data_IF_078041285743
#
_entry.id   IF_078041285743
#
_cell.length_a   1.000
_cell.length_b   1.000
_cell.length_c   1.000
_cell.angle_alpha   90.00
_cell.angle_beta   90.00
_cell.angle_gamma   90.00
#
_symmetry.space_group_name_H-M   'P 1'
#
loop_
_entity.id
_entity.type
_entity.pdbx_description
1 polymer ?
#
# COMPACT_ATOMS: atom_id res chain seq x y z
N UNK A 1 -18.94 3.02 -29.18
CA UNK A 1 -18.36 1.74 -29.65
C UNK A 1 -17.64 1.04 -28.11
N UNK A 2 -16.76 1.55 -27.67
CA UNK A 2 -16.34 0.90 -26.49
C UNK A 2 -16.99 0.38 -25.35
N UNK A 3 -18.39 1.21 -25.39
CA UNK A 3 -19.68 0.97 -24.47
C UNK A 3 -20.25 -1.03 -24.42
N UNK A 4 -20.30 -0.58 -26.01
CA UNK A 4 -20.94 -1.99 -26.87
C UNK A 4 -20.20 -2.96 -26.46
N UNK A 5 -18.82 -2.84 -26.22
CA UNK A 5 -17.57 -4.04 -26.40
C UNK A 5 -17.71 -4.41 -24.56
N UNK A 6 -17.48 -3.03 -23.87
CA UNK A 6 -17.75 -3.32 -22.11
C UNK A 6 -19.18 -4.46 -21.65
N UNK A 7 -20.05 -3.47 -22.63
CA UNK A 7 -21.10 -4.67 -22.22
C UNK A 7 -21.34 -6.26 -22.93
N UNK A 8 -20.67 -6.37 -23.76
CA UNK A 8 -20.40 -7.76 -24.42
C UNK A 8 -19.40 -8.39 -23.98
N UNK A 9 -18.28 -8.00 -22.79
CA UNK A 9 -17.55 -8.47 -22.42
C UNK A 9 -18.07 -8.73 -20.72
N UNK A 10 -19.25 -7.97 -20.52
CA UNK A 10 -19.77 -8.34 -19.23
C UNK A 10 -20.82 -9.36 -19.30
N UNK A 11 -21.29 -9.16 -20.33
CA UNK A 11 -22.37 -10.60 -20.89
C UNK A 11 -21.79 -11.92 -20.85
N UNK A 12 -20.74 -11.72 -21.42
CA UNK A 12 -20.13 -12.96 -21.97
C UNK A 12 -19.71 -13.61 -20.55
N UNK A 13 -19.27 -12.61 -19.76
CA UNK A 13 -18.62 -13.38 -18.16
C UNK A 13 -19.91 -14.03 -17.42
N UNK A 14 -21.30 -13.47 -17.55
CA UNK A 14 -22.24 -14.41 -17.33
C UNK A 14 -22.30 -15.87 -16.89
N UNK A 15 -22.36 -16.17 -18.18
CA UNK A 15 -22.38 -17.89 -18.80
C UNK A 15 -21.58 -18.74 -18.20
N UNK A 16 -20.29 -17.83 -18.11
CA UNK A 16 -18.73 -18.65 -17.70
C UNK A 16 -19.09 -19.00 -16.64
N UNK A 17 -19.43 -18.13 -15.67
CA UNK A 17 -19.71 -18.20 -14.39
C UNK A 17 -20.65 -19.13 -13.63
N UNK A 18 -21.75 -19.29 -14.80
CA UNK A 18 -22.61 -20.39 -14.26
C UNK A 18 -22.45 -22.00 -14.93
N UNK A 19 -21.74 -22.09 -15.73
CA UNK A 19 -20.95 -23.19 -16.32
C UNK A 19 -19.79 -23.57 -15.07
N UNK A 20 -19.10 -22.17 -15.17
CA UNK A 20 -17.99 -23.12 -13.74
C UNK A 20 -18.70 -23.58 -12.56
N UNK A 21 -20.02 -22.61 -11.79
CA UNK A 21 -20.66 -22.84 -11.31
C UNK A 21 -21.13 -24.69 -10.63
N UNK A 22 -21.64 -25.45 -12.03
CA UNK A 22 -21.63 -26.26 -12.12
C UNK A 22 -20.90 -27.46 -12.30
N UNK A 23 -19.53 -26.79 -12.24
CA UNK A 23 -18.29 -27.94 -12.65
C UNK A 23 -17.41 -27.78 -11.19
N UNK A 24 -16.57 -29.43 -11.22
CA UNK A 24 -15.94 -29.16 -9.72
C UNK A 24 -14.26 -28.27 -9.67
N UNK A 25 -14.11 -27.64 -10.84
CA UNK A 25 -13.40 -26.96 -11.31
C UNK A 25 -14.32 -25.41 -10.50
N UNK A 26 -15.12 -25.17 -10.44
CA UNK A 26 -15.85 -23.81 -9.86
C UNK A 26 -15.60 -23.91 -8.57
N UNK A 27 -16.07 -25.36 -7.99
CA UNK A 27 -16.31 -26.04 -6.59
C UNK A 27 -15.40 -26.21 -5.99
N UNK A 28 -13.57 -26.14 -6.23
CA UNK A 28 -12.30 -25.79 -6.07
C UNK A 28 -11.80 -24.54 -5.80
N UNK A 29 -12.34 -23.75 -6.96
CA UNK A 29 -12.19 -22.15 -6.81
C UNK A 29 -12.66 -21.73 -5.46
N UNK A 30 -14.08 -22.31 -5.35
CA UNK A 30 -14.83 -21.98 -4.37
C UNK A 30 -14.38 -22.01 -2.89
N UNK A 31 -13.85 -23.50 -3.13
CA UNK A 31 -13.19 -24.23 -2.16
C UNK A 31 -11.74 -23.59 -1.58
N UNK A 32 -11.02 -23.11 -2.54
CA UNK A 32 -9.73 -21.71 -2.42
C UNK A 32 -10.36 -20.36 -2.00
N UNK A 33 -11.65 -19.93 -2.16
CA UNK A 33 -12.07 -18.75 -1.92
C UNK A 33 -12.80 -18.84 -0.84
N UNK A 34 -13.25 -19.95 -0.78
CA UNK A 34 -14.01 -19.99 0.91
C UNK A 34 -12.97 -20.58 1.89
N UNK A 35 -11.96 -21.03 1.49
CA UNK A 35 -11.36 -22.45 2.33
C UNK A 35 -9.56 -20.75 2.56
N UNK A 36 -9.62 -20.07 3.23
CA UNK A 36 -10.46 -19.83 4.27
C UNK A 36 -11.19 -17.81 3.75
N UNK A 37 -11.80 -17.04 4.52
CA UNK A 37 -12.41 -15.92 4.27
C UNK A 37 -11.29 -14.85 4.32
N UNK A 38 -10.44 -14.65 3.61
CA UNK A 38 -9.00 -14.41 3.40
C UNK A 38 -9.59 -12.73 2.98
N UNK A 39 -10.26 -12.55 2.50
CA UNK A 39 -11.08 -10.82 2.13
C UNK A 39 -10.65 -10.02 3.38
N UNK A 40 -11.31 -10.68 4.59
CA UNK A 40 -11.10 -9.22 5.73
C UNK A 40 -10.11 -9.58 6.69
N UNK A 41 -9.14 -11.07 6.34
CA UNK A 41 -8.07 -11.19 7.44
C UNK A 41 -6.88 -10.56 6.79
N UNK A 42 -7.08 -10.12 5.08
CA UNK A 42 -5.84 -10.13 4.43
C UNK A 42 -5.96 -8.54 4.88
N UNK A 43 -7.44 -7.47 4.85
CA UNK A 43 -7.07 -6.16 5.20
C UNK A 43 -7.29 -5.81 6.04
N UNK A 44 -7.02 -6.93 7.19
CA UNK A 44 -6.33 -6.61 8.54
C UNK A 44 -5.31 -6.50 9.04
N UNK A 45 -4.48 -7.17 8.44
CA UNK A 45 -3.41 -7.38 7.95
C UNK A 45 -2.57 -6.42 7.50
N UNK A 46 -2.91 -5.54 6.22
CA UNK A 46 -2.79 -4.74 5.62
C UNK A 46 -3.19 -3.44 6.66
N UNK A 47 -3.71 -3.50 7.39
CA UNK A 47 -3.81 -2.38 8.19
C UNK A 47 -3.16 -1.92 9.37
N UNK A 48 -2.60 -3.20 10.00
CA UNK A 48 -1.60 -3.28 10.74
C UNK A 48 -0.06 -2.90 9.87
N UNK A 49 0.04 -3.65 9.37
CA UNK A 49 1.49 -3.05 8.26
C UNK A 49 1.26 -1.40 7.94
N UNK A 50 -0.07 -1.20 7.53
CA UNK A 50 0.17 0.42 7.10
C UNK A 50 0.32 1.46 8.34
N UNK A 51 -0.70 0.60 9.43
CA UNK A 51 -0.23 1.44 11.19
C UNK A 51 1.30 1.37 11.42
N UNK A 52 1.84 0.03 11.54
CA UNK A 52 3.57 0.21 11.38
C UNK A 52 4.23 1.41 10.73
N UNK A 53 3.72 1.05 9.17
CA UNK A 53 4.21 1.79 8.49
C UNK A 53 4.57 3.41 8.74
N UNK A 54 3.37 4.05 8.62
CA UNK A 54 2.70 5.27 9.21
C UNK A 54 3.86 5.70 10.71
N UNK A 55 3.94 4.65 11.78
CA UNK A 55 4.81 4.89 12.56
C UNK A 55 6.12 5.71 12.35
N UNK A 56 6.88 4.15 11.62
CA UNK A 56 7.86 4.31 11.05
C UNK A 56 8.38 5.48 10.42
N UNK A 57 7.28 5.92 9.50
CA UNK A 57 7.50 7.35 8.77
C UNK A 57 7.68 8.83 9.72
N UNK A 58 6.93 8.81 10.98
CA UNK A 58 6.48 9.61 11.73
C UNK A 58 7.82 9.47 12.54
N UNK A 59 8.65 8.34 12.88
CA UNK A 59 9.85 8.32 13.38
C UNK A 59 11.34 8.77 12.73
N UNK A 60 10.90 8.49 11.13
CA UNK A 60 11.67 8.72 10.11
C UNK A 60 11.55 10.02 10.17
N UNK A 61 10.62 11.11 9.89
CA UNK A 61 10.17 12.41 9.77
C UNK A 61 11.09 12.85 10.76
N UNK A 62 10.88 12.29 12.32
CA UNK A 62 11.28 13.27 13.11
C UNK A 62 13.23 13.64 13.63
N UNK A 63 13.48 12.03 12.88
CA UNK A 63 15.20 12.02 12.81
C UNK A 63 15.74 13.07 11.85
N UNK A 64 14.88 12.99 10.54
CA UNK A 64 15.37 13.97 9.50
C UNK A 64 15.21 15.24 9.93
N UNK A 65 14.30 15.76 10.48
CA UNK A 65 13.93 17.20 11.38
C UNK A 65 15.27 17.46 12.56
N UNK A 66 15.83 16.54 13.63
CA UNK A 66 16.95 16.56 14.32
C UNK A 66 17.80 16.34 13.45
N UNK A 67 18.20 16.14 12.46
CA UNK A 67 19.26 15.78 11.53
C UNK A 67 19.70 16.91 10.91
N UNK A 68 18.47 17.29 10.79
CA UNK A 68 19.01 18.87 9.96
C UNK A 68 19.13 20.41 10.92
N UNK A 69 18.58 19.85 11.82
CA UNK A 69 18.98 21.10 13.11
C UNK A 69 20.16 20.69 13.08
N UNK A 70 20.71 19.93 13.68
CA UNK A 70 22.39 19.23 13.89
C UNK A 70 23.44 20.10 12.79
N UNK A 71 22.63 19.88 11.42
CA UNK A 71 23.53 20.14 10.03
C UNK A 71 23.82 21.85 10.42
N UNK A 72 22.21 22.47 10.80
CA UNK A 72 22.53 24.41 11.14
C UNK A 72 23.20 24.72 12.21
N UNK A 73 23.19 23.77 13.45
CA UNK A 73 24.03 24.07 13.67
C UNK A 73 25.71 23.91 13.78
N UNK A 74 26.27 23.32 13.09
CA UNK A 74 27.48 22.88 12.69
C UNK A 74 27.19 23.81 11.70
N UNK A 75 26.81 24.24 10.69
CA UNK A 75 26.73 25.42 9.73
C UNK A 75 27.26 26.79 10.89
N UNK A 76 26.20 26.91 11.63
CA UNK A 76 26.18 28.18 12.23
C UNK A 76 28.21 28.15 13.42
N UNK A 77 27.90 27.14 13.91
CA UNK A 77 29.70 27.46 14.29
C UNK A 77 30.48 27.30 12.92
N UNK A 78 30.40 26.50 12.08
CA UNK A 78 31.58 27.13 11.21
C UNK A 78 31.16 28.61 10.33
N UNK A 79 30.51 29.81 10.22
CA UNK A 79 30.21 30.76 10.24
C UNK A 79 30.85 31.74 10.98
N UNK A 80 30.33 31.61 12.15
CA UNK A 80 31.20 32.48 13.63
C UNK A 80 32.42 32.25 13.57
N UNK A 81 33.21 31.36 13.05
CA UNK A 81 34.83 31.70 13.11
C UNK A 81 35.11 31.80 12.15
N UNK A 82 34.49 32.31 10.73
CA UNK A 82 34.82 32.98 9.84
C UNK A 82 34.54 34.62 9.66
N UNK A 83 33.59 35.00 10.66
CA UNK A 83 33.25 36.21 10.65
C UNK A 83 34.54 37.01 11.80
N UNK A 84 35.17 36.58 12.34
CA UNK A 84 35.80 37.04 13.65
C UNK A 84 37.31 37.67 13.06
N UNK A 85 37.67 37.69 11.85
CA UNK A 85 39.05 37.16 11.45
C UNK A 85 39.18 38.63 10.22
N UNK A 86 37.74 39.43 10.20
CA UNK A 86 38.09 40.71 9.37
C UNK A 86 38.38 41.93 10.19
#
# INVERSE_FOLDING_TARGET
MWIIVIVLVIALMIPVTAILLDSPLGRSMARRLEGPSDGAGNVRELERRVEALETDIADLTRSVTGMREEIQFVQRLLEDPKKNRT
#
